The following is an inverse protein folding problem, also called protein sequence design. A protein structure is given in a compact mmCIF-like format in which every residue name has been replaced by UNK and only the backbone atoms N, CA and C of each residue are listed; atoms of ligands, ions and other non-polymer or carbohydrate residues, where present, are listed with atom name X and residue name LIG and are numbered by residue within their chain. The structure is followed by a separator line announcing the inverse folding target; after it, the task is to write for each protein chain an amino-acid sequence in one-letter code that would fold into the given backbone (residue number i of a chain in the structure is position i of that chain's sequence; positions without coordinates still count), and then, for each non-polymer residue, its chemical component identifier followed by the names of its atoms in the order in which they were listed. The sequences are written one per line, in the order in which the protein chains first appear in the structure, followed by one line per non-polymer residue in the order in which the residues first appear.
data_IF_558012611951
#
_entry.id   IF_558012611951
#
_cell.length_a   1.000
_cell.length_b   1.000
_cell.length_c   1.000
_cell.angle_alpha   90.00
_cell.angle_beta   90.00
_cell.angle_gamma   90.00
#
_symmetry.space_group_name_H-M   'P 1'
#
loop_
_entity.id
_entity.type
_entity.pdbx_description
1 polymer ?
#
# COMPACT_ATOMS: atom_id res chain seq x y z
N UNK A 1 -11.45 56.05 -58.67
CA UNK A 1 -10.16 56.11 -58.28
C UNK A 1 -10.47 56.16 -57.38
N UNK A 2 -9.98 54.42 -55.89
CA UNK A 2 -9.53 54.24 -55.28
C UNK A 2 -10.46 55.13 -54.04
N UNK A 3 -11.10 53.79 -53.15
CA UNK A 3 -12.03 54.38 -52.07
C UNK A 3 -10.97 53.71 -50.48
N UNK A 4 -10.73 53.97 -50.01
CA UNK A 4 -9.89 53.58 -48.74
C UNK A 4 -11.11 52.81 -47.88
N UNK A 5 -10.87 51.75 -47.50
CA UNK A 5 -11.83 51.20 -46.06
C UNK A 5 -10.44 50.72 -45.70
N UNK A 6 -10.06 51.31 -44.17
CA UNK A 6 -9.55 49.89 -43.14
C UNK A 6 -10.40 49.75 -42.35
N UNK A 7 -10.59 48.33 -42.33
CA UNK A 7 -11.10 47.40 -40.90
C UNK A 7 -10.20 46.23 -40.52
N UNK A 8 -9.91 46.61 -39.63
CA UNK A 8 -8.26 45.96 -38.67
C UNK A 8 -9.08 44.25 -38.64
N UNK A 9 -8.12 43.10 -39.02
CA UNK A 9 -8.24 41.98 -38.53
C UNK A 9 -8.10 41.65 -36.96
N UNK A 10 -9.88 40.90 -36.83
CA UNK A 10 -9.68 40.94 -35.06
C UNK A 10 -9.38 39.39 -35.28
N UNK A 11 -7.99 39.14 -34.72
CA UNK A 11 -7.47 37.97 -34.73
C UNK A 11 -7.97 37.50 -33.45
N UNK A 12 -9.26 36.32 -33.70
CA UNK A 12 -8.92 35.65 -32.33
C UNK A 12 -8.58 34.95 -31.80
N UNK A 13 -7.65 35.30 -31.00
CA UNK A 13 -6.03 34.47 -30.51
C UNK A 13 -7.49 33.47 -29.42
N UNK A 14 -7.95 32.45 -30.17
CA UNK A 14 -8.09 31.29 -28.97
C UNK A 14 -7.29 30.30 -28.29
N UNK A 15 -6.98 31.32 -27.03
CA UNK A 15 -6.04 30.60 -26.43
C UNK A 15 -6.02 29.38 -25.39
N UNK A 16 -5.88 28.11 -26.18
CA UNK A 16 -5.43 26.66 -25.83
C UNK A 16 -5.20 26.78 -24.95
N UNK A 17 -5.44 27.01 -23.44
CA UNK A 17 -5.06 26.78 -21.96
C UNK A 17 -5.21 25.06 -22.13
N UNK A 18 -4.00 24.88 -22.62
CA UNK A 18 -3.43 23.23 -21.96
C UNK A 18 -3.64 23.13 -20.96
N UNK A 19 -4.76 22.70 -20.53
CA UNK A 19 -4.41 21.98 -18.90
C UNK A 19 -3.57 21.05 -18.91
N UNK A 20 -2.16 20.74 -18.62
CA UNK A 20 -1.57 20.29 -18.24
C UNK A 20 -2.41 19.31 -16.60
N UNK A 21 -3.20 18.53 -17.10
CA UNK A 21 -3.75 17.06 -16.30
C UNK A 21 -2.21 16.83 -15.47
N UNK A 22 -2.07 17.79 -14.16
CA UNK A 22 -0.87 16.62 -13.34
C UNK A 22 -1.23 15.27 -13.66
N UNK A 23 -0.20 14.35 -14.17
CA UNK A 23 -0.42 13.11 -14.24
C UNK A 23 -0.31 12.79 -12.86
N UNK A 24 -1.04 12.78 -12.30
CA UNK A 24 -1.75 11.99 -10.64
C UNK A 24 -0.57 10.63 -10.45
N UNK A 25 0.64 10.60 -10.24
CA UNK A 25 1.21 9.39 -10.38
C UNK A 25 1.03 9.92 -8.22
N UNK A 26 -0.06 9.57 -8.19
CA UNK A 26 -0.57 9.57 -6.72
C UNK A 26 -0.33 7.96 -5.90
N UNK A 27 0.46 7.41 -5.82
CA UNK A 27 0.79 5.99 -5.45
C UNK A 27 1.48 5.35 -4.57
N UNK A 28 2.04 4.64 -3.84
CA UNK A 28 2.71 4.05 -2.95
C UNK A 28 3.47 2.68 -3.52
N UNK A 29 4.69 2.19 -2.71
CA UNK A 29 5.26 0.88 -3.19
C UNK A 29 5.90 0.38 -1.42
N UNK A 30 6.17 -0.67 -1.16
CA UNK A 30 6.32 -0.94 0.11
C UNK A 30 7.79 -1.42 -0.19
N UNK A 31 8.95 -0.03 0.40
CA UNK A 31 10.79 -0.49 0.28
C UNK A 31 11.12 -1.22 1.32
N UNK A 32 10.65 -1.43 2.59
CA UNK A 32 11.00 -2.12 3.44
C UNK A 32 9.73 -3.19 4.26
N UNK A 33 9.72 -4.29 3.59
CA UNK A 33 10.37 -5.41 2.85
C UNK A 33 10.56 -4.86 2.06
N UNK A 34 11.41 -5.25 1.11
CA UNK A 34 11.79 -4.70 -0.62
C UNK A 34 10.44 -5.66 -1.63
N UNK A 35 9.84 -5.20 -1.61
CA UNK A 35 8.76 -5.51 -2.53
C UNK A 35 9.19 -6.23 -3.99
N UNK A 36 7.57 -6.24 -4.57
CA UNK A 36 8.11 -6.72 -6.12
C UNK A 36 7.92 -5.29 -7.11
N UNK A 37 8.48 -5.34 -8.33
CA UNK A 37 8.71 -4.56 -8.83
C UNK A 37 9.25 -2.86 -8.95
N UNK A 38 9.68 -3.16 -7.71
CA UNK A 38 10.53 -1.56 -7.18
C UNK A 38 11.80 -0.93 -7.73
N UNK A 39 12.04 -0.11 -7.89
CA UNK A 39 13.70 0.12 -8.03
C UNK A 39 14.62 -0.46 -7.52
N UNK A 40 14.34 -1.76 -6.41
CA UNK A 40 15.53 -3.06 -6.15
C UNK A 40 15.46 -3.73 -6.61
N UNK A 41 14.88 -4.20 -7.86
CA UNK A 41 14.14 -4.86 -8.11
C UNK A 41 14.76 -5.68 -9.76
N UNK A 42 14.68 -6.26 -10.80
CA UNK A 42 15.58 -6.14 -11.80
C UNK A 42 14.16 -6.17 -12.99
N UNK A 43 13.16 -6.67 -12.34
CA UNK A 43 11.79 -6.27 -12.90
C UNK A 43 11.22 -5.12 -12.72
N UNK A 44 11.57 -3.89 -12.49
CA UNK A 44 10.65 -2.77 -11.76
C UNK A 44 9.68 -2.22 -13.24
N UNK A 45 8.86 -1.84 -12.22
CA UNK A 45 7.33 -1.28 -12.94
C UNK A 45 7.00 0.29 -12.95
N UNK A 46 6.93 0.73 -13.85
CA UNK A 46 6.34 2.43 -13.85
C UNK A 46 4.76 2.23 -12.57
N UNK A 47 4.37 1.14 -13.09
CA UNK A 47 2.84 0.96 -12.41
C UNK A 47 3.52 -0.25 -10.98
N UNK A 48 4.34 -0.38 -10.64
CA UNK A 48 5.03 -0.75 -8.84
C UNK A 48 3.62 0.05 -7.88
N UNK A 49 3.23 1.27 -8.04
CA UNK A 49 2.34 2.02 -7.28
C UNK A 49 0.74 1.59 -7.32
N UNK A 50 0.07 1.08 -8.64
CA UNK A 50 -1.27 1.26 -8.72
C UNK A 50 -1.86 0.35 -8.35
N UNK A 51 -3.06 0.73 -7.64
CA UNK A 51 -4.16 0.07 -7.08
C UNK A 51 -4.43 -1.11 -7.85
N UNK A 52 -5.88 -2.48 -7.66
CA UNK A 52 -5.94 -3.66 -8.19
C UNK A 52 -6.83 -2.97 -9.04
N UNK A 53 -6.71 -3.83 -10.44
CA UNK A 53 -7.75 -3.15 -11.38
C UNK A 53 -7.37 -2.41 -12.72
N UNK A 54 -6.05 -1.21 -11.98
CA UNK A 54 -5.47 -0.29 -13.00
C UNK A 54 -5.35 -0.89 -14.22
N UNK A 55 -5.46 -0.47 -15.04
CA UNK A 55 -4.43 -1.16 -16.33
C UNK A 55 -4.34 -2.24 -16.40
N UNK A 56 -4.99 -2.90 -16.28
CA UNK A 56 -5.11 -4.79 -15.73
C UNK A 56 -4.21 -5.32 -15.04
N UNK A 57 -3.97 -4.52 -13.72
CA UNK A 57 -3.67 -5.06 -12.21
C UNK A 57 -4.43 -6.02 -11.73
N UNK A 58 -3.67 -6.96 -11.39
CA UNK A 58 -4.94 -8.31 -10.96
C UNK A 58 -3.98 -8.40 -9.44
N UNK A 59 -5.10 -8.93 -8.69
CA UNK A 59 -4.84 -9.20 -7.51
C UNK A 59 -4.87 -10.51 -7.34
N UNK A 60 -3.38 -11.35 -6.73
CA UNK A 60 -2.63 -10.59 -5.75
C UNK A 60 -1.43 -10.16 -5.89
N UNK A 61 -0.44 -9.20 -5.32
CA UNK A 61 -0.09 -8.55 -6.03
C UNK A 61 0.86 -7.57 -6.87
N UNK A 62 -0.36 -7.26 -7.28
CA UNK A 62 -0.47 -6.43 -8.97
C UNK A 62 0.05 -7.37 -9.58
N UNK A 63 0.14 -9.09 -9.86
CA UNK A 63 0.24 -9.62 -10.77
C UNK A 63 1.83 -9.42 -11.32
N UNK A 64 2.86 -9.16 -10.25
CA UNK A 64 4.21 -8.75 -10.09
C UNK A 64 4.98 -10.13 -10.45
N UNK A 65 6.22 -10.13 -11.05
CA UNK A 65 7.05 -11.62 -10.69
C UNK A 65 7.93 -11.60 -9.51
N UNK A 66 8.18 -12.26 -9.25
CA UNK A 66 8.56 -12.47 -8.20
C UNK A 66 9.62 -11.78 -7.56
N UNK A 67 9.92 -11.15 -6.32
CA UNK A 67 11.16 -9.91 -6.00
C UNK A 67 11.69 -10.68 -4.76
N UNK A 68 12.91 -9.51 -4.45
CA UNK A 68 14.06 -9.85 -3.43
C UNK A 68 13.24 -10.69 -2.34
N UNK A 69 13.89 -11.46 -2.14
CA UNK A 69 13.75 -12.61 -0.90
C UNK A 69 14.37 -12.26 0.45
N UNK A 70 13.32 -11.22 1.21
CA UNK A 70 13.77 -10.85 2.69
C UNK A 70 13.72 -11.59 3.56
N UNK A 71 14.70 -12.23 4.64
CA UNK A 71 14.52 -13.71 5.43
C UNK A 71 14.42 -12.83 6.89
N UNK A 72 13.57 -13.38 8.15
CA UNK A 72 13.06 -12.83 9.24
C UNK A 72 12.79 -13.87 10.07
N UNK A 73 12.95 -14.45 11.27
CA UNK A 73 12.28 -14.64 12.38
C UNK A 73 10.94 -14.83 13.06
N UNK A 74 10.16 -15.66 13.03
CA UNK A 74 8.99 -15.00 14.10
C UNK A 74 9.23 -14.16 15.49
N UNK A 75 8.79 -13.46 15.93
CA UNK A 75 8.81 -12.50 16.90
C UNK A 75 9.64 -11.27 16.29
N UNK A 76 10.29 -11.56 14.97
CA UNK A 76 10.87 -9.87 14.68
C UNK A 76 10.06 -9.07 14.22
N UNK A 77 10.15 -7.79 14.48
CA UNK A 77 9.64 -6.65 14.12
C UNK A 77 9.78 -5.95 12.89
N UNK A 78 8.99 -6.06 11.98
CA UNK A 78 9.64 -5.57 10.13
C UNK A 78 8.78 -3.70 10.60
N UNK A 79 10.26 -3.10 10.82
CA UNK A 79 9.41 -1.53 10.33
C UNK A 79 9.42 -1.22 8.82
N UNK A 80 8.11 -1.66 8.53
CA UNK A 80 7.31 -1.19 7.09
C UNK A 80 7.68 0.05 6.66
N UNK A 81 8.53 0.34 5.66
CA UNK A 81 8.75 1.44 5.01
C UNK A 81 8.21 1.43 3.25
N UNK A 82 7.68 3.10 3.11
CA UNK A 82 7.22 3.16 1.72
C UNK A 82 8.21 3.90 1.01
N UNK A 83 8.47 3.96 -1.00
CA UNK A 83 8.43 4.71 -1.49
C UNK A 83 7.86 5.33 -2.15
N UNK A 84 7.54 6.43 -2.75
CA UNK A 84 7.30 7.10 -4.30
C UNK A 84 8.02 7.58 -5.28
N UNK A 85 7.65 7.95 -6.79
CA UNK A 85 8.58 8.43 -7.39
C UNK A 85 9.27 9.69 -7.27
N UNK A 86 10.62 9.73 -7.20
CA UNK A 86 10.82 10.82 -6.68
C UNK A 86 12.08 10.88 -5.28
N UNK A 87 11.48 9.57 -4.59
CA UNK A 87 12.48 9.31 -3.59
C UNK A 87 13.92 8.47 -4.59
N UNK A 88 15.45 9.24 -4.12
CA UNK A 88 16.32 9.18 -5.15
C UNK A 88 17.05 7.92 -4.43
N UNK A 89 16.92 7.40 -3.12
CA UNK A 89 17.62 6.48 -2.54
C UNK A 89 16.49 5.91 -1.76
N UNK A 90 15.57 4.25 -1.59
CA UNK A 90 15.13 3.74 -0.89
C UNK A 90 15.03 3.23 0.17
N UNK A 91 16.31 3.44 0.18
CA UNK A 91 17.32 2.35 1.94
C UNK A 91 17.51 4.03 2.85
N UNK A 92 16.84 4.96 2.49
CA UNK A 92 17.46 6.28 3.28
C UNK A 92 16.01 6.42 3.72
N UNK A 93 16.39 6.89 5.16
CA UNK A 93 14.80 6.99 6.06
C UNK A 93 14.90 8.07 7.03
N UNK A 94 14.23 9.31 7.32
CA UNK A 94 13.10 9.28 5.96
C UNK A 94 13.68 10.05 4.81
N UNK A 95 12.65 10.01 3.83
CA UNK A 95 13.28 10.74 2.97
C UNK A 95 13.54 11.96 2.77
N UNK A 96 14.03 12.76 2.06
CA UNK A 96 14.02 14.30 1.85
C UNK A 96 12.69 14.78 2.05
N UNK A 97 12.29 15.97 2.42
CA UNK A 97 11.11 16.70 2.57
C UNK A 97 10.83 16.96 0.83
N UNK A 98 9.66 17.32 0.83
CA UNK A 98 8.99 18.00 -0.27
C UNK A 98 8.93 17.00 -1.77
N UNK A 99 8.54 16.33 -0.72
CA UNK A 99 7.76 15.35 -2.22
C UNK A 99 6.53 15.23 -2.09
N UNK A 100 6.06 15.36 -3.49
CA UNK A 100 4.72 15.16 -3.81
C UNK A 100 3.86 13.64 -3.66
N UNK A 101 3.68 13.34 -2.62
CA UNK A 101 3.39 12.07 -1.80
C UNK A 101 1.74 12.22 -2.57
N UNK A 102 0.99 11.35 -2.89
CA UNK A 102 -0.45 11.48 -2.65
C UNK A 102 -1.11 9.82 -2.22
N UNK A 103 -0.56 10.34 -0.76
CA UNK A 103 -1.70 9.45 0.11
C UNK A 103 -3.32 8.70 0.40
N UNK A 104 -4.21 9.41 -0.88
CA UNK A 104 -5.38 9.79 -0.83
C UNK A 104 -5.51 10.17 0.56
N UNK A 105 -5.14 10.88 1.42
CA UNK A 105 -5.72 11.39 2.98
C UNK A 105 -5.84 10.47 3.80
N UNK A 106 -4.82 9.42 3.58
CA UNK A 106 -4.36 7.94 3.98
C UNK A 106 -5.52 7.21 4.23
N UNK A 107 -6.01 6.17 5.00
CA UNK A 107 -7.33 5.22 5.16
C UNK A 107 -6.70 4.10 5.59
N UNK A 108 -7.31 2.95 5.48
CA UNK A 108 -6.38 2.12 6.19
C UNK A 108 -5.95 1.04 5.34
N UNK A 109 -4.62 0.46 6.68
CA UNK A 109 -3.76 -0.42 5.88
C UNK A 109 -3.95 -1.93 6.41
N UNK A 110 -3.64 -2.66 5.96
CA UNK A 110 -3.39 -3.73 6.49
C UNK A 110 -2.33 -4.80 6.23
N UNK A 111 -1.47 -5.92 7.20
CA UNK A 111 -0.06 -6.08 6.54
C UNK A 111 -0.42 -7.56 6.56
N UNK A 112 -0.30 -8.81 6.46
CA UNK A 112 -0.63 -9.81 6.12
C UNK A 112 0.33 -10.68 5.76
N UNK A 113 0.32 -11.93 6.15
CA UNK A 113 1.22 -13.47 5.89
C UNK A 113 0.61 -14.06 5.25
N UNK A 114 1.01 -14.65 4.07
CA UNK A 114 0.57 -15.43 3.02
C UNK A 114 1.62 -16.73 3.30
N UNK A 115 1.32 -18.38 3.64
CA UNK A 115 2.00 -19.18 3.36
C UNK A 115 1.55 -20.38 2.22
N UNK A 116 0.71 -20.09 1.14
CA UNK A 116 0.23 -20.78 0.35
C UNK A 116 0.31 -19.99 -1.12
N UNK A 117 1.11 -18.80 -1.38
CA UNK A 117 1.11 -18.35 -2.64
C UNK A 117 0.34 -17.10 -3.23
N UNK A 118 -0.35 -16.64 -1.92
CA UNK A 118 -1.32 -15.55 -2.37
C UNK A 118 -3.07 -15.62 -2.37
N UNK A 119 -3.38 -17.12 -1.69
CA UNK A 119 -4.59 -17.40 -1.94
C UNK A 119 -5.55 -17.16 -0.73
N UNK A 120 -4.54 -17.54 0.41
CA UNK A 120 -4.79 -16.71 1.24
C UNK A 120 -4.27 -15.81 2.27
N UNK A 121 -4.54 -14.83 3.26
CA UNK A 121 -3.90 -14.07 3.88
C UNK A 121 -4.54 -13.53 5.45
N UNK A 122 -3.23 -14.27 5.83
CA UNK A 122 -3.52 -13.49 7.80
C UNK A 122 -2.98 -12.33 8.13
N UNK A 123 -4.13 -11.33 8.91
CA UNK A 123 -3.51 -9.82 9.41
C UNK A 123 -2.69 -10.21 10.90
N UNK A 124 -1.56 -9.52 10.57
CA UNK A 124 -0.75 -9.78 11.41
C UNK A 124 -0.49 -8.12 12.19
N UNK A 125 -0.78 -7.06 11.26
CA UNK A 125 -1.01 -5.83 11.74
C UNK A 125 -1.95 -4.49 11.00
N UNK A 126 -2.57 -3.79 11.56
CA UNK A 126 -3.38 -3.00 11.31
C UNK A 126 -3.32 -1.63 11.65
N UNK A 127 -3.90 -0.57 10.63
CA UNK A 127 -3.46 1.04 10.96
C UNK A 127 -4.19 1.49 9.98
N UNK A 128 -4.99 2.40 10.99
CA UNK A 128 -6.39 3.48 10.32
C UNK A 128 -5.76 5.26 9.98
N UNK A 129 -6.60 5.65 9.03
CA UNK A 129 -6.64 6.68 9.12
C UNK A 129 -5.75 7.07 8.18
N UNK A 130 -3.97 7.00 8.93
CA UNK A 130 -3.58 7.56 8.74
C UNK A 130 -2.31 7.30 7.78
N UNK A 131 -2.70 6.08 7.42
CA UNK A 131 -1.65 5.14 6.82
C UNK A 131 -2.15 5.25 5.39
N UNK A 132 -1.18 5.02 4.55
CA UNK A 132 0.15 4.80 4.11
C UNK A 132 0.52 6.50 4.15
N UNK A 133 2.05 6.50 4.13
CA UNK A 133 3.11 8.08 4.61
C UNK A 133 4.29 7.27 4.04
N UNK A 134 5.23 7.89 3.21
CA UNK A 134 6.54 7.51 3.95
C UNK A 134 7.63 8.11 4.30
N UNK A 135 7.06 8.97 5.34
CA UNK A 135 8.20 9.68 6.08
C UNK A 135 8.22 9.06 7.35
N UNK A 136 6.87 8.22 7.55
CA UNK A 136 6.67 7.24 8.74
C UNK A 136 7.07 5.70 8.55
N UNK A 137 7.44 5.20 9.70
CA UNK A 137 7.41 3.52 9.60
C UNK A 137 6.35 3.38 10.46
N UNK A 138 6.10 2.05 9.93
CA UNK A 138 4.61 1.36 9.83
C UNK A 138 5.31 -0.23 10.68
N UNK A 139 5.83 -0.15 12.20
CA UNK A 139 6.32 -1.35 13.02
C UNK A 139 5.08 -2.58 12.86
N UNK A 140 5.20 -3.56 12.10
CA UNK A 140 4.02 -5.12 12.41
C UNK A 140 5.25 -5.88 12.80
N UNK A 141 4.85 -6.47 14.14
CA UNK A 141 5.55 -8.33 15.12
C UNK A 141 4.97 -8.95 14.13
N UNK A 142 5.68 -9.65 13.54
CA UNK A 142 5.78 -10.92 12.62
C UNK A 142 5.14 -11.96 14.31
N UNK A 143 4.63 -12.27 14.55
CA UNK A 143 3.97 -13.48 15.70
C UNK A 143 4.96 -14.57 15.88
N UNK A 144 5.14 -14.32 17.47
CA UNK A 144 6.68 -15.29 17.31
C UNK A 144 6.06 -16.85 17.80
N UNK A 145 4.80 -17.25 17.14
CA UNK A 145 3.85 -18.03 17.27
C UNK A 145 3.66 -18.37 15.70
N UNK A 146 3.92 -18.23 14.30
CA UNK A 146 3.98 -18.14 12.90
C UNK A 146 4.68 -19.64 12.79
N UNK A 147 4.29 -20.37 12.32
CA UNK A 147 5.20 -21.73 11.26
C UNK A 147 6.24 -20.82 10.84
N UNK A 148 7.44 -21.82 10.51
CA UNK A 148 8.12 -21.60 9.30
C UNK A 148 8.00 -21.55 7.77
N UNK A 149 8.62 -20.91 7.22
CA UNK A 149 7.82 -20.49 5.37
C UNK A 149 9.64 -20.43 4.72
N UNK A 150 9.78 -21.34 4.38
CA UNK A 150 11.01 -21.39 3.67
C UNK A 150 10.94 -21.46 2.29
N UNK A 151 9.68 -22.03 1.34
CA UNK A 151 9.51 -21.79 0.42
C UNK A 151 9.10 -19.86 -0.03
N UNK A 152 9.38 -19.32 -0.68
CA UNK A 152 9.73 -17.98 -0.92
C UNK A 152 8.90 -17.39 -2.26
N UNK A 153 8.21 -18.75 -3.24
CA UNK A 153 7.00 -18.67 -3.91
C UNK A 153 6.00 -18.77 -3.38
N UNK A 154 5.77 -19.22 -1.95
CA UNK A 154 4.26 -19.22 -1.33
C UNK A 154 4.22 -18.16 -0.36
N UNK A 155 5.72 -18.09 0.50
CA UNK A 155 5.86 -17.14 1.41
C UNK A 155 5.80 -15.74 1.30
N UNK A 156 4.87 -15.02 1.47
CA UNK A 156 4.62 -13.42 1.23
C UNK A 156 4.02 -12.46 2.11
N UNK A 157 4.78 -11.84 2.15
CA UNK A 157 4.47 -10.47 3.24
C UNK A 157 3.56 -9.03 2.37
N UNK A 158 2.50 -9.01 3.04
CA UNK A 158 1.77 -7.74 1.99
C UNK A 158 1.68 -6.73 3.17
N UNK A 159 1.46 -5.49 2.19
CA UNK A 159 0.95 -4.58 2.25
C UNK A 159 -0.66 -4.13 1.49
N UNK A 160 -1.52 -4.39 2.12
CA UNK A 160 -2.99 -3.68 1.67
C UNK A 160 -3.40 -2.66 2.20
N UNK A 161 -3.79 -1.28 1.32
CA UNK A 161 -4.03 -0.18 1.64
C UNK A 161 -5.84 -0.13 0.63
N UNK A 162 -6.73 0.28 1.84
CA UNK A 162 -8.40 0.69 1.58
C UNK A 162 -7.62 2.46 1.64
N UNK A 163 -7.78 3.26 0.48
CA UNK A 163 -7.88 4.71 0.50
C UNK A 163 -8.88 5.20 1.19
N UNK A 164 -8.64 6.40 1.57
CA UNK A 164 -9.57 7.44 1.93
C UNK A 164 -10.51 8.31 1.21
N UNK A 165 -9.81 8.87 -0.02
CA UNK A 165 -10.24 9.89 -0.74
C UNK A 165 -10.70 9.10 -2.56
N UNK A 166 -10.80 7.74 -2.39
CA UNK A 166 -11.14 6.85 -3.32
C UNK A 166 -11.23 5.84 -2.76
N UNK A 167 -12.27 5.04 -4.19
CA UNK A 167 -12.65 3.48 -4.26
C UNK A 167 -11.48 2.81 -4.38
N UNK A 168 -10.23 2.91 -3.92
CA UNK A 168 -9.16 2.02 -4.19
C UNK A 168 -8.55 1.18 -3.56
N UNK A 169 -8.06 0.25 -3.92
CA UNK A 169 -7.87 -1.12 -3.09
C UNK A 169 -6.38 -1.39 -3.74
N UNK A 170 -5.11 -1.17 -2.78
CA UNK A 170 -3.74 -1.46 -3.17
C UNK A 170 -3.56 -2.61 -2.17
N UNK A 171 -2.78 -3.70 -2.89
CA UNK A 171 -2.17 -5.09 -2.42
C UNK A 171 -0.97 -5.10 -2.88
N UNK A 172 0.39 -4.83 -2.34
CA UNK A 172 1.41 -5.16 -2.92
C UNK A 172 2.27 -5.75 -2.08
N UNK A 173 3.44 -6.71 -2.44
CA UNK A 173 4.06 -8.28 -1.65
C UNK A 173 5.74 -8.17 -2.00
N UNK A 174 6.04 -8.75 -1.09
CA UNK A 174 7.24 -8.71 -0.54
C UNK A 174 7.43 -10.46 -0.23
N UNK A 175 8.69 -10.83 -1.67
CA UNK A 175 8.55 -12.66 -1.08
C UNK A 175 9.76 -12.43 0.41
N UNK A 176 9.36 -13.63 1.44
CA UNK A 176 10.05 -13.23 2.45
C UNK A 176 9.97 -15.18 2.69
N UNK A 177 10.85 -15.43 3.66
CA UNK A 177 11.36 -16.24 4.61
C UNK A 177 11.18 -15.98 6.13
N UNK A 178 10.30 -16.95 6.69
CA UNK A 178 10.24 -17.02 7.63
C UNK A 178 11.11 -18.40 8.83
N UNK A 179 11.88 -17.98 9.30
CA UNK A 179 12.78 -18.92 10.45
C UNK A 179 11.10 -19.02 11.70
N UNK A 180 10.30 -20.13 12.05
CA UNK A 180 9.42 -19.92 13.05
C UNK A 180 9.34 -21.48 13.68
N UNK A 181 8.19 -21.13 14.31
CA UNK A 181 7.93 -22.51 15.40
C UNK A 181 7.52 -24.04 14.59
N UNK A 182 8.12 -25.02 14.64
CA UNK A 182 7.50 -26.01 13.63
C UNK A 182 6.15 -26.37 13.86
N UNK A 183 5.41 -26.05 15.38
CA UNK A 183 4.15 -26.56 15.74
C UNK A 183 3.28 -25.32 15.65
N UNK A 184 3.87 -24.05 15.02
CA UNK A 184 3.41 -22.59 15.01
C UNK A 184 2.18 -22.94 14.41
N UNK A 185 1.47 -21.71 14.75
CA UNK A 185 0.20 -21.24 13.71
C UNK A 185 -0.19 -19.94 13.41
N UNK A 186 -0.85 -19.51 12.27
CA UNK A 186 -0.75 -18.50 11.53
C UNK A 186 -1.90 -17.57 12.38
N UNK A 187 -2.04 -16.48 12.60
CA UNK A 187 -3.49 -15.64 13.04
C UNK A 187 -4.54 -16.55 12.68
N UNK A 188 -5.88 -15.91 12.94
CA UNK A 188 -7.13 -16.43 12.94
C UNK A 188 -7.75 -14.94 11.81
N UNK A 189 -6.83 -13.98 11.93
CA UNK A 189 -7.94 -12.95 11.04
C UNK A 189 -7.41 -13.24 9.90
N UNK A 190 -8.59 -12.84 8.74
CA UNK A 190 -8.38 -12.67 7.38
C UNK A 190 -8.41 -11.49 7.40
N UNK A 191 -7.33 -11.04 6.03
CA UNK A 191 -7.44 -10.17 5.51
C UNK A 191 -8.73 -9.17 4.91
N UNK A 192 -8.81 -8.14 4.75
CA UNK A 192 -9.94 -7.65 4.04
C UNK A 192 -9.62 -7.19 2.62
N UNK A 193 -10.42 -7.53 1.79
CA UNK A 193 -10.46 -7.17 0.31
C UNK A 193 -11.75 -6.47 -0.27
N UNK A 194 -11.37 -5.71 -0.75
CA UNK A 194 -12.34 -4.94 -1.29
C UNK A 194 -12.24 -3.94 -2.66
N UNK A 195 -13.46 -3.54 -3.64
CA UNK A 195 -13.16 -3.11 -5.05
C UNK A 195 -11.87 -3.94 -5.61
N UNK A 196 -11.91 -5.18 -5.75
CA UNK A 196 -11.28 -6.12 -6.55
C UNK A 196 -12.19 -6.14 -7.30
N UNK A 197 -12.01 -5.80 -9.27
CA UNK A 197 -13.08 -6.21 -9.93
C UNK A 197 -13.08 -7.93 -10.55
N UNK A 198 -14.29 -8.56 -10.85
CA UNK A 198 -13.70 -9.82 -11.17
C UNK A 198 -14.25 -10.46 -9.53
N UNK A 199 -14.03 -9.97 -8.72
CA UNK A 199 -14.40 -11.22 -7.23
C UNK A 199 -15.46 -10.78 -6.90
N UNK A 200 -15.93 -12.00 -6.20
CA UNK A 200 -16.88 -11.43 -5.00
C UNK A 200 -16.44 -10.53 -3.52
N UNK A 201 -16.43 -9.57 -3.81
CA UNK A 201 -15.91 -8.57 -2.78
C UNK A 201 -16.73 -7.18 -2.60
N UNK A 202 -17.04 -6.48 -1.15
CA UNK A 202 -17.57 -5.44 -1.87
C UNK A 202 -17.00 -4.49 -2.53
N UNK A 203 -17.89 -3.34 -3.12
CA UNK A 203 -17.28 -2.65 -3.86
C UNK A 203 -17.93 -1.20 -3.50
N UNK A 204 -17.53 -0.24 -4.25
CA UNK A 204 -17.66 1.20 -3.78
C UNK A 204 -17.34 1.39 -2.09
N UNK A 205 -16.09 0.71 -1.77
CA UNK A 205 -15.77 1.00 -0.64
C UNK A 205 -14.62 2.14 -0.39
N UNK A 206 -14.68 2.57 0.28
CA UNK A 206 -13.11 3.65 1.30
C UNK A 206 -13.09 3.34 2.50
N UNK A 207 -11.75 3.58 3.12
CA UNK A 207 -11.55 3.83 4.40
C UNK A 207 -12.00 5.26 5.12
N UNK A 208 -12.59 5.46 6.09
CA UNK A 208 -12.51 6.82 7.12
C UNK A 208 -10.44 7.53 7.08
N UNK A 209 -10.30 8.43 6.43
CA UNK A 209 -8.84 8.98 6.71
C UNK A 209 -8.89 9.71 7.77
N UNK A 210 -7.49 10.52 7.53
CA UNK A 210 -7.54 11.62 8.63
C UNK A 210 -7.37 13.06 7.13
N UNK A 211 -8.17 12.99 6.15
CA UNK A 211 -7.94 13.64 5.19
C UNK A 211 -7.19 14.67 4.58
N UNK A 212 -5.80 14.30 5.02
CA UNK A 212 -4.76 15.06 4.73
C UNK A 212 -3.58 14.81 3.50
N UNK A 213 -3.70 15.82 2.50
CA UNK A 213 -3.31 15.43 1.17
C UNK A 213 -1.90 15.40 1.26
N UNK A 214 -0.74 15.94 2.06
CA UNK A 214 0.60 16.17 2.17
C UNK A 214 1.52 14.88 2.92
N UNK A 215 0.92 15.92 4.69
CA UNK A 215 1.86 14.88 5.67
C UNK A 215 1.03 14.49 6.76
N UNK A 216 1.24 12.96 6.73
CA UNK A 216 0.45 12.45 8.10
C UNK A 216 1.08 12.84 9.60
N UNK A 217 0.42 12.59 10.44
CA UNK A 217 1.25 12.34 12.06
C UNK A 217 1.26 10.90 12.03
N UNK A 218 1.54 10.06 11.37
CA UNK A 218 1.74 8.49 11.05
C UNK A 218 1.07 8.00 11.95
N UNK A 219 1.72 6.74 12.30
CA UNK A 219 0.70 5.58 13.56
C UNK A 219 0.77 6.52 14.85
N UNK A 220 -0.26 6.01 15.71
CA UNK A 220 -0.10 6.70 16.66
C UNK A 220 0.08 5.63 17.99
N UNK A 221 0.74 5.84 18.82
CA UNK A 221 0.91 4.97 20.17
C UNK A 221 -0.11 3.36 20.19
N UNK A 222 -1.37 3.57 20.18
CA UNK A 222 -1.94 2.35 20.40
C UNK A 222 -1.80 1.78 19.41
N UNK A 223 -2.01 2.18 18.05
CA UNK A 223 -1.84 1.66 16.60
C UNK A 223 -0.53 0.81 16.53
N UNK A 224 0.58 1.67 16.96
CA UNK A 224 1.97 0.71 17.41
C UNK A 224 2.18 -0.10 18.33
N UNK A 225 1.14 -0.15 19.48
CA UNK A 225 1.23 -1.29 20.81
C UNK A 225 0.64 -2.23 20.16
N UNK A 226 -0.57 -2.20 19.65
CA UNK A 226 -1.25 -3.34 19.00
C UNK A 226 -0.88 -3.80 17.63
N UNK A 227 -0.39 -3.53 16.93
CA UNK A 227 0.78 -4.23 15.45
C UNK A 227 2.60 -4.57 16.36
N UNK A 228 3.04 -4.68 17.57
CA UNK A 228 3.74 -5.06 18.22
C UNK A 228 3.84 -5.67 19.79
N UNK A 229 2.98 -5.64 20.00
CA UNK A 229 2.42 -6.60 21.18
C UNK A 229 2.07 -7.78 20.91
N UNK A 230 1.50 -8.59 19.52
CA UNK A 230 1.09 -9.77 19.92
C UNK A 230 -0.45 -10.12 19.92
N UNK A 231 -0.82 -8.54 19.79
CA UNK A 231 -2.62 -8.27 19.40
C UNK A 231 -3.33 -9.18 18.13
N UNK A 232 -2.32 -9.37 16.98
CA UNK A 232 -2.53 -10.10 16.22
C UNK A 232 -1.84 -10.99 16.27
N UNK A 233 -1.46 -11.95 16.68
CA UNK A 233 -0.75 -13.50 17.30
C UNK A 233 -2.63 -14.48 16.92
N UNK A 234 -1.64 -15.61 16.92
CA UNK A 234 -2.97 -16.93 16.73
C UNK A 234 -3.12 -16.52 18.20
N UNK A 235 -4.50 -16.85 18.95
CA UNK A 235 -5.04 -16.33 19.90
C UNK A 235 -5.31 -14.88 20.58
N UNK A 236 -4.36 -14.22 19.89
CA UNK A 236 -4.73 -12.68 20.21
C UNK A 236 -5.55 -12.08 20.18
N UNK A 237 -5.90 -10.92 21.10
CA UNK A 237 -6.95 -10.01 20.94
C UNK A 237 -8.22 -9.96 19.70
N UNK A 238 -7.09 -9.73 18.62
CA UNK A 238 -7.65 -9.45 17.44
C UNK A 238 -8.67 -10.76 16.95
N UNK A 239 -8.94 -12.06 17.59
CA UNK A 239 -9.19 -12.97 16.82
C UNK A 239 -9.78 -13.13 15.36
N UNK A 240 -10.84 -13.35 15.21
CA UNK A 240 -11.67 -13.28 13.84
C UNK A 240 -11.76 -11.68 13.58
N UNK A 241 -11.86 -10.70 14.17
CA UNK A 241 -12.52 -9.76 14.18
C UNK A 241 -11.57 -8.34 13.40
N UNK A 242 -10.35 -8.65 14.40
CA UNK A 242 -9.36 -7.49 14.17
C UNK A 242 -10.25 -6.12 14.50
N UNK A 243 -9.86 -5.12 14.17
CA UNK A 243 -9.87 -3.53 14.61
C UNK A 243 -11.07 -2.86 13.39
N UNK A 244 -11.91 -1.96 14.14
CA UNK A 244 -13.03 -1.28 12.65
C UNK A 244 -11.65 -0.58 11.50
N UNK A 245 -11.50 -1.25 10.86
CA UNK A 245 -10.95 -0.56 9.72
C UNK A 245 -11.40 0.89 9.22
N UNK A 246 -12.68 1.20 9.64
CA UNK A 246 -13.71 2.86 9.24
C UNK A 246 -13.94 2.53 8.01
N UNK A 247 -14.11 1.46 7.74
CA UNK A 247 -14.65 1.20 5.96
C UNK A 247 -16.16 1.51 5.96
N UNK A 248 -16.86 2.95 4.61
CA UNK A 248 -17.86 3.14 4.51
C UNK A 248 -17.89 2.63 3.04
N UNK A 249 -19.27 2.65 2.42
CA UNK A 249 -19.38 2.89 1.09
C UNK A 249 -20.19 3.90 0.71
N UNK A 250 -19.45 4.56 -0.39
CA UNK A 250 -19.60 5.65 -1.31
C UNK A 250 -21.33 5.81 -1.88
#
# INVERSE_FOLDING_TARGET
MKVLSLFGSAVVAASALLTLIPSTAAHMAMSNPPGQAGPWTKNQSNQVHAFIGFKGKKFPCGGYPKGPVTKYRAGQTINVRFWVFGVPSWTKFPPKGGLNTARHGGGACEFSLSYDGGKSWKVIGQYTRTCPDVYYEWPVLIPKNVPSCNDSNKCLFAWSWTAYATNQYYHHCANIQITGDPKGRLPELDMTVVDVPGRNVRQNVHARGDGKGGKSAGPNRDERARSTNGFYAYGGKAGKKGIDLGLVRS
#
